data_IF_656770794244
#
_entry.id   IF_656770794244
#
_cell.length_a   1.000
_cell.length_b   1.000
_cell.length_c   1.000
_cell.angle_alpha   90.00
_cell.angle_beta   90.00
_cell.angle_gamma   90.00
#
_symmetry.space_group_name_H-M   'P 1'
#
loop_
_entity.id
_entity.type
_entity.pdbx_description
1 polymer ?
#
# COMPACT_ATOMS: atom_id res chain seq x y z
N UNK A 1 3.85 -2.50 3.43
CA UNK A 1 4.33 -1.03 4.23
C UNK A 1 3.88 -0.17 3.81
N UNK A 2 3.68 0.73 5.25
CA UNK A 2 3.50 1.87 5.21
C UNK A 2 4.46 3.22 5.84
N UNK A 3 5.17 4.06 4.52
CA UNK A 3 6.52 4.88 5.61
C UNK A 3 6.11 6.04 5.17
N UNK A 4 6.67 6.90 6.12
CA UNK A 4 6.17 8.44 5.92
C UNK A 4 7.90 9.25 5.81
N UNK A 5 7.71 10.36 5.21
CA UNK A 5 8.94 11.44 5.29
C UNK A 5 8.46 12.46 6.16
N UNK A 6 9.61 12.40 6.90
CA UNK A 6 9.62 13.82 7.68
C UNK A 6 8.96 15.00 7.57
N UNK A 7 7.70 15.58 8.73
CA UNK A 7 6.98 16.84 8.37
C UNK A 7 7.64 17.94 8.01
N UNK A 8 8.27 17.99 6.64
CA UNK A 8 7.86 19.25 5.73
C UNK A 8 7.26 19.48 4.84
N UNK A 9 6.52 20.37 4.82
CA UNK A 9 5.05 21.00 4.49
C UNK A 9 4.77 20.78 2.62
N UNK A 10 6.06 20.52 2.18
CA UNK A 10 6.67 20.38 0.66
C UNK A 10 7.13 19.20 -0.29
N UNK A 11 6.80 17.99 -0.15
CA UNK A 11 7.43 17.10 -0.62
C UNK A 11 6.43 16.01 -1.49
N UNK A 12 5.18 15.89 -1.87
CA UNK A 12 4.77 14.94 -2.39
C UNK A 12 5.27 14.47 -3.57
N UNK A 13 5.81 15.11 -4.62
CA UNK A 13 6.75 15.35 -5.33
C UNK A 13 7.80 14.87 -5.70
N UNK A 14 8.48 15.34 -4.49
CA UNK A 14 9.89 15.08 -4.10
C UNK A 14 10.21 13.75 -3.24
N UNK A 15 8.87 13.35 -2.73
CA UNK A 15 9.15 12.48 -2.05
C UNK A 15 8.55 11.03 -2.87
N UNK A 16 7.74 11.02 -3.93
CA UNK A 16 7.33 10.33 -4.72
C UNK A 16 8.52 9.67 -5.75
N UNK A 17 9.57 10.66 -6.28
CA UNK A 17 10.65 10.75 -6.52
C UNK A 17 11.46 9.96 -6.38
N UNK A 18 11.71 10.31 -4.95
CA UNK A 18 12.74 9.76 -4.13
C UNK A 18 12.55 8.13 -4.04
N UNK A 19 11.17 7.56 -3.53
CA UNK A 19 10.55 6.67 -3.30
C UNK A 19 10.85 5.93 -4.70
N UNK A 20 10.56 6.74 -5.74
CA UNK A 20 10.56 5.54 -7.08
C UNK A 20 12.04 5.32 -7.69
N UNK A 21 12.85 5.81 -7.13
CA UNK A 21 14.46 5.59 -6.75
C UNK A 21 14.65 4.47 -6.41
N UNK A 22 14.32 4.86 -4.97
CA UNK A 22 14.44 3.30 -4.18
C UNK A 22 13.53 1.84 -4.36
N UNK A 23 12.20 2.09 -5.02
CA UNK A 23 11.80 0.92 -5.53
C UNK A 23 12.20 0.74 -7.08
N UNK A 24 13.16 1.20 -7.64
CA UNK A 24 14.19 1.23 -8.76
C UNK A 24 14.98 0.23 -8.13
N UNK A 25 16.08 0.53 -7.20
CA UNK A 25 17.03 -0.15 -6.13
C UNK A 25 16.78 -1.33 -6.14
N UNK A 26 15.17 -1.34 -5.36
CA UNK A 26 14.59 -2.32 -4.97
C UNK A 26 14.24 -4.04 -5.82
N UNK A 27 14.12 -3.10 -7.14
CA UNK A 27 13.74 -4.39 -8.10
C UNK A 27 14.82 -4.28 -8.51
N UNK A 28 16.12 -4.70 -8.88
CA UNK A 28 17.25 -4.73 -8.67
C UNK A 28 17.59 -6.18 -7.90
N UNK A 29 16.61 -6.37 -7.20
CA UNK A 29 16.54 -7.44 -6.18
C UNK A 29 15.62 -8.04 -6.49
N UNK A 30 15.59 -9.71 -6.36
CA UNK A 30 14.40 -10.41 -6.60
C UNK A 30 13.06 -10.38 -5.80
N UNK A 31 13.06 -8.68 -5.30
CA UNK A 31 11.58 -8.59 -4.34
C UNK A 31 10.50 -8.12 -5.42
N UNK A 32 9.69 -8.91 -5.85
CA UNK A 32 8.49 -7.99 -6.60
C UNK A 32 7.31 -7.12 -5.59
N UNK A 33 7.48 -6.18 -5.79
CA UNK A 33 7.29 -4.68 -5.76
C UNK A 33 6.27 -3.88 -5.36
N UNK A 34 5.44 -3.08 -5.18
CA UNK A 34 4.15 -2.15 -6.29
C UNK A 34 4.41 -1.02 -4.63
N UNK A 35 4.40 0.35 -5.56
CA UNK A 35 4.91 1.12 -4.75
C UNK A 35 3.39 2.48 -5.01
N UNK A 36 2.61 2.92 -4.41
CA UNK A 36 1.90 4.01 -4.15
C UNK A 36 1.64 5.00 -3.05
N UNK A 37 2.11 6.11 -3.43
CA UNK A 37 2.65 7.87 -2.34
C UNK A 37 3.05 6.78 -0.61
N UNK A 38 2.89 6.67 -0.08
CA UNK A 38 3.24 5.75 1.09
C UNK A 38 3.16 4.28 1.46
N UNK A 39 2.49 3.81 0.93
CA UNK A 39 2.11 2.37 0.55
C UNK A 39 2.97 1.58 -0.50
N UNK A 40 3.77 0.25 0.68
CA UNK A 40 4.29 -0.71 -0.60
C UNK A 40 3.98 -1.80 -0.43
N UNK A 41 3.41 -2.90 -1.40
CA UNK A 41 2.66 -3.71 -1.53
C UNK A 41 4.31 -4.51 -1.75
N UNK A 42 4.35 -5.87 -1.22
CA UNK A 42 5.14 -6.93 -1.91
C UNK A 42 4.54 -8.00 -1.98
N UNK A 43 4.65 -8.90 -3.15
CA UNK A 43 4.10 -9.83 -3.79
C UNK A 43 5.50 -11.05 -3.64
N UNK A 44 5.19 -12.30 -3.18
CA UNK A 44 6.10 -13.54 -3.23
C UNK A 44 5.47 -14.65 -3.63
N UNK A 45 6.24 -15.70 -4.10
CA UNK A 45 5.65 -17.16 -4.62
C UNK A 45 5.72 -17.92 -3.00
N UNK A 46 6.01 -17.74 -1.81
CA UNK A 46 6.02 -18.77 -0.74
C UNK A 46 6.20 -17.99 0.43
N UNK A 47 5.51 -18.34 1.38
CA UNK A 47 5.16 -17.47 2.79
C UNK A 47 6.63 -17.20 3.44
N UNK A 48 7.82 -17.72 3.21
CA UNK A 48 9.10 -17.96 3.69
C UNK A 48 9.61 -16.87 2.37
N UNK A 49 9.54 -16.75 1.53
CA UNK A 49 10.09 -15.74 0.74
C UNK A 49 9.39 -14.31 0.91
N UNK A 50 7.67 -14.34 1.19
CA UNK A 50 7.61 -13.35 2.00
C UNK A 50 7.96 -12.70 3.00
N UNK A 51 8.01 -13.15 3.43
CA UNK A 51 8.97 -12.94 4.90
C UNK A 51 10.53 -12.43 4.42
N UNK A 52 11.49 -13.09 4.10
CA UNK A 52 12.61 -12.76 3.52
C UNK A 52 12.28 -11.02 2.65
N UNK A 53 11.76 -11.29 2.01
CA UNK A 53 11.28 -10.02 0.55
C UNK A 53 10.50 -8.88 1.73
N UNK A 54 9.99 -8.93 3.04
CA UNK A 54 9.65 -8.16 3.98
C UNK A 54 10.93 -7.75 4.52
N UNK A 55 11.73 -8.50 4.89
CA UNK A 55 13.36 -7.80 6.10
C UNK A 55 13.98 -7.01 4.88
N UNK A 56 14.40 -7.51 3.75
CA UNK A 56 14.83 -6.76 2.72
C UNK A 56 14.39 -5.69 2.67
N UNK A 57 13.53 -5.71 2.33
CA UNK A 57 12.72 -4.19 1.69
C UNK A 57 12.69 -3.21 3.22
N UNK A 58 12.18 -3.67 4.18
CA UNK A 58 12.19 -2.87 5.84
C UNK A 58 14.04 -2.42 6.04
N UNK A 59 14.72 -3.00 5.72
CA UNK A 59 16.10 -2.94 6.55
C UNK A 59 16.63 -1.79 4.70
N UNK A 60 16.15 -1.84 3.59
CA UNK A 60 16.31 -0.90 2.72
C UNK A 60 16.05 0.35 3.05
N UNK A 61 14.65 0.32 3.41
CA UNK A 61 14.20 1.80 3.97
C UNK A 61 14.76 2.34 5.08
N UNK A 62 14.38 1.60 5.83
CA UNK A 62 14.85 1.93 6.89
C UNK A 62 16.72 2.86 6.80
N UNK A 63 17.61 2.13 6.21
CA UNK A 63 18.84 2.51 5.65
C UNK A 63 18.99 3.62 5.01
N UNK A 64 17.70 3.83 4.11
CA UNK A 64 17.82 5.31 3.08
C UNK A 64 16.97 6.13 4.17
N UNK A 65 16.78 6.45 5.53
CA UNK A 65 15.86 6.94 6.02
C UNK A 65 14.69 7.35 6.00
N UNK A 66 14.12 6.37 5.65
CA UNK A 66 12.36 6.40 5.42
C UNK A 66 12.31 5.94 7.41
N UNK A 67 10.99 6.39 7.87
CA UNK A 67 10.56 6.03 8.99
C UNK A 67 9.33 5.22 8.75
N UNK A 68 9.10 3.63 9.31
CA UNK A 68 8.30 2.91 8.93
C UNK A 68 6.86 3.24 9.84
N UNK A 69 5.89 3.22 9.26
CA UNK A 69 4.70 3.02 9.64
C UNK A 69 3.65 2.02 10.51
N UNK A 70 4.80 1.08 11.67
CA UNK A 70 4.51 0.02 12.21
C UNK A 70 3.40 -0.08 12.31
N UNK A 71 2.42 0.53 13.01
CA UNK A 71 0.84 0.14 13.11
C UNK A 71 -0.07 0.19 12.20
N UNK A 72 0.50 0.94 11.02
CA UNK A 72 -0.15 0.64 9.94
C UNK A 72 0.28 -0.22 8.60
N UNK A 73 1.56 -1.07 8.88
CA UNK A 73 1.86 -2.18 8.25
C UNK A 73 1.57 -3.31 8.65
N UNK A 74 1.09 -3.64 7.35
CA UNK A 74 1.07 -5.52 7.53
C UNK A 74 2.47 -5.90 7.30
N UNK A 75 3.68 -6.91 7.82
CA UNK A 75 4.02 -7.19 7.87
C UNK A 75 4.62 -8.91 7.71
N UNK A 76 3.56 -9.56 8.38
CA UNK A 76 3.86 -11.06 7.90
C UNK A 76 2.67 -11.36 6.70
N UNK A 77 2.92 -12.48 5.83
CA UNK A 77 2.70 -13.11 4.63
C UNK A 77 1.10 -13.16 4.97
N UNK A 78 0.19 -12.55 4.15
CA UNK A 78 -1.20 -13.04 3.97
C UNK A 78 -1.76 -13.45 2.55
N UNK A 79 -2.42 -13.85 2.52
CA UNK A 79 -3.38 -14.21 1.37
C UNK A 79 -4.34 -13.16 1.15
N UNK A 80 -4.80 -12.65 2.20
CA UNK A 80 -6.11 -11.43 1.75
C UNK A 80 -5.45 -10.59 2.54
N UNK A 81 -5.13 -9.21 1.69
CA UNK A 81 -5.12 -7.98 2.33
C UNK A 81 -5.74 -6.96 1.93
N UNK A 82 -6.07 -5.83 2.84
CA UNK A 82 -6.73 -4.52 2.71
C UNK A 82 -5.92 -3.65 2.21
N UNK A 83 -5.85 -2.81 1.15
CA UNK A 83 -5.04 -2.27 0.30
C UNK A 83 -5.64 -0.97 -0.58
N UNK A 84 -5.97 0.55 -0.13
CA UNK A 84 -6.03 1.24 -1.24
C UNK A 84 -7.94 0.76 -0.94
N UNK A 85 -8.49 0.49 0.03
CA UNK A 85 -9.71 0.16 0.32
C UNK A 85 -10.30 -0.89 -0.74
N UNK A 86 -9.19 -1.57 -0.84
CA UNK A 86 -9.79 -2.88 -1.76
C UNK A 86 -9.39 -3.80 -1.08
N UNK A 87 -9.80 -5.02 -1.25
CA UNK A 87 -9.65 -6.06 -0.63
C UNK A 87 -8.82 -7.04 -1.51
N UNK A 88 -7.89 -7.37 -1.29
CA UNK A 88 -7.10 -8.88 -2.38
C UNK A 88 -7.10 -10.12 -2.19
N UNK A 89 -7.62 -10.88 -2.60
CA UNK A 89 -7.56 -12.44 -2.46
C UNK A 89 -6.78 -12.90 -3.60
N UNK A 90 -5.42 -13.45 -2.76
CA UNK A 90 -4.65 -14.08 -3.99
C UNK A 90 -4.56 -15.74 -3.93
N UNK A 91 -6.11 -16.31 -3.12
CA UNK A 91 -6.04 -17.59 -2.97
C UNK A 91 -6.91 -17.57 -4.51
N UNK A 92 -7.99 -16.34 -4.32
CA UNK A 92 -8.88 -16.96 -5.47
C UNK A 92 -8.38 -15.91 -6.67
N UNK A 93 -7.31 -14.96 -6.81
CA UNK A 93 -6.99 -14.11 -7.67
C UNK A 93 -7.65 -13.17 -8.00
N UNK A 94 -8.74 -12.51 -6.46
CA UNK A 94 -10.11 -11.45 -7.11
C UNK A 94 -9.40 -10.55 -6.66
N UNK A 95 -10.26 -9.34 -6.93
CA UNK A 95 -10.25 -8.01 -5.77
C UNK A 95 -11.17 -7.55 -5.52
N UNK A 96 -11.79 -7.11 -4.30
CA UNK A 96 -12.67 -6.92 -4.24
C UNK A 96 -13.08 -5.47 -3.65
N UNK A 97 -13.99 -4.43 -3.35
CA UNK A 97 -14.06 -3.40 -2.81
C UNK A 97 -14.56 -3.46 -1.45
N UNK A 98 -13.94 -2.88 -0.36
CA UNK A 98 -13.93 -3.06 0.48
C UNK A 98 -15.33 -2.69 1.37
N UNK A 99 -15.99 -3.30 2.79
CA UNK A 99 -17.06 -3.23 2.81
C UNK A 99 -17.34 -1.80 3.41
N UNK A 100 -16.62 -0.79 4.19
CA UNK A 100 -16.58 0.42 4.28
C UNK A 100 -16.72 1.39 3.23
N UNK A 101 -16.04 1.17 1.69
CA UNK A 101 -16.17 1.96 0.76
C UNK A 101 -17.44 1.43 -0.36
N UNK A 102 -17.68 0.22 -0.14
CA UNK A 102 -19.06 -0.33 -0.36
C UNK A 102 -20.35 1.01 0.35
N UNK A 103 -20.11 0.88 1.49
CA UNK A 103 -21.07 1.63 2.22
C UNK A 103 -21.13 2.97 1.94
N UNK A 104 -19.66 3.43 2.01
CA UNK A 104 -19.67 5.20 1.47
C UNK A 104 -20.50 4.95 -0.01
N UNK A 105 -20.08 4.61 -0.80
CA UNK A 105 -20.82 4.56 -2.01
C UNK A 105 -22.00 4.34 -2.35
N UNK A 106 -22.97 3.36 -1.30
CA UNK A 106 -24.34 3.85 -1.07
C UNK A 106 -24.82 4.54 -0.43
N UNK A 107 -24.39 5.12 0.72
CA UNK A 107 -24.55 6.23 1.19
C UNK A 107 -24.62 7.50 -0.05
N UNK A 108 -23.95 7.71 -0.64
CA UNK A 108 -23.75 8.96 -1.80
C UNK A 108 -24.29 8.95 -2.73
N UNK A 109 -25.17 7.74 -3.53
CA UNK A 109 -25.69 7.63 -4.55
C UNK A 109 -27.38 7.59 -3.57
N UNK A 110 -27.75 7.36 -2.25
CA UNK A 110 -28.72 7.22 -1.48
C UNK A 110 -28.95 9.31 -1.85
N UNK A 111 -27.75 9.50 -1.32
CA UNK A 111 -28.01 10.99 -1.02
C UNK A 111 -28.07 12.19 -2.31
N UNK A 112 -27.27 11.20 -3.70
CA UNK A 112 -27.85 12.00 -4.83
C UNK A 112 -29.15 11.73 -5.46
N UNK A 113 -29.72 10.53 -5.13
CA UNK A 113 -31.22 9.97 -5.60
C UNK A 113 -31.91 11.25 -4.45
N UNK A 114 -32.30 11.21 -3.47
CA UNK A 114 -32.79 12.33 -2.32
C UNK A 114 -32.68 13.92 -3.09
N UNK A 115 -31.57 14.00 -3.31
CA UNK A 115 -31.54 15.61 -3.70
C UNK A 115 -31.85 15.96 -4.97
N UNK A 116 -31.85 14.86 -5.77
CA UNK A 116 -31.47 14.92 -7.17
C UNK A 116 -30.67 15.97 -8.00
N UNK A 117 -29.58 15.62 -7.10
CA UNK A 117 -28.33 16.98 -7.10
C UNK A 117 -27.41 15.75 -7.51
N UNK A 118 -26.27 16.18 -7.84
CA UNK A 118 -24.88 15.47 -7.74
C UNK A 118 -23.98 17.07 -6.87
N UNK A 119 -23.58 16.23 -6.16
CA UNK A 119 -22.20 17.00 -5.41
C UNK A 119 -21.18 17.77 -6.19
#
# INVERSE_FOLDING_TARGET
ICCSALRLSFVPRTFTKILAALAAHLRGTPVRLQCYLDDILLLSSSYEQAKLDTQITLMTLQQHGFSINWAKSHLYPSTILTRLAMIINTVEGKVFLSPERQDSFRKLAQEIRTLKCVP
#
